data_IF_996729674657
#
_entry.id   IF_996729674657
#
_cell.length_a   1.000
_cell.length_b   1.000
_cell.length_c   1.000
_cell.angle_alpha   90.00
_cell.angle_beta   90.00
_cell.angle_gamma   90.00
#
_symmetry.space_group_name_H-M   'P 1'
#
loop_
_entity.id
_entity.type
_entity.pdbx_description
1 polymer ?
#
# COMPACT_ATOMS: atom_id res chain seq x y z
N UNK A 1 15.83 -10.61 -1.19
CA UNK A 1 14.58 -11.04 -0.39
C UNK A 1 13.89 -10.05 0.05
N UNK A 2 12.55 -9.87 0.18
CA UNK A 2 12.10 -8.94 0.88
C UNK A 2 12.16 -8.52 1.89
N UNK A 3 12.23 -9.70 3.08
CA UNK A 3 13.03 -9.01 4.48
C UNK A 3 14.09 -8.42 4.77
N UNK A 4 15.32 -8.75 3.66
CA UNK A 4 16.35 -8.20 4.24
C UNK A 4 15.92 -6.02 3.75
N UNK A 5 15.40 -5.68 3.10
CA UNK A 5 14.88 -4.37 2.83
C UNK A 5 13.59 -4.23 4.36
N UNK A 6 13.04 -4.74 4.91
CA UNK A 6 11.92 -4.59 5.77
C UNK A 6 10.85 -4.75 5.19
N UNK A 7 10.35 -5.04 4.07
CA UNK A 7 9.58 -5.74 3.12
C UNK A 7 9.30 -6.67 2.97
N UNK A 8 8.18 -7.49 3.22
CA UNK A 8 8.04 -8.77 3.33
C UNK A 8 7.10 -9.22 2.07
N UNK A 9 6.85 -8.06 1.13
CA UNK A 9 6.47 -8.69 -0.20
C UNK A 9 6.59 -7.80 -0.90
N UNK A 10 6.74 -7.67 -2.28
CA UNK A 10 7.44 -6.92 -3.42
C UNK A 10 6.71 -7.30 -4.30
N UNK A 11 5.44 -6.29 -5.03
CA UNK A 11 5.16 -6.53 -6.37
C UNK A 11 5.26 -5.91 -7.31
N UNK A 12 5.62 -6.46 -8.86
CA UNK A 12 6.04 -5.49 -9.24
C UNK A 12 5.46 -5.22 -11.18
N UNK A 13 4.89 -4.17 -11.20
CA UNK A 13 4.39 -4.03 -12.84
C UNK A 13 5.04 -3.86 -13.83
N UNK A 14 5.06 -4.46 -14.59
CA UNK A 14 6.24 -3.97 -15.69
C UNK A 14 5.22 -3.86 -17.52
N UNK A 15 5.65 -2.83 -17.89
CA UNK A 15 5.73 -2.77 -19.60
C UNK A 15 6.08 -2.88 -20.43
N UNK A 16 6.42 -3.28 -21.98
CA UNK A 16 6.85 -3.00 -23.03
C UNK A 16 7.26 -1.78 -22.97
N UNK A 17 9.30 -1.78 -22.99
CA UNK A 17 9.96 -0.28 -23.76
C UNK A 17 10.17 -0.67 -24.75
N UNK A 18 11.27 0.22 -25.27
CA UNK A 18 12.04 0.33 -26.47
C UNK A 18 13.17 -0.51 -26.30
N UNK A 19 13.79 -0.76 -24.66
CA UNK A 19 14.96 -1.16 -24.31
C UNK A 19 14.50 -2.66 -23.60
N UNK A 20 13.22 -2.91 -23.59
CA UNK A 20 12.94 -4.57 -22.79
C UNK A 20 11.80 -3.97 -22.20
N UNK A 21 11.09 -5.08 -21.06
CA UNK A 21 10.50 -4.35 -19.99
C UNK A 21 10.28 -3.52 -18.93
N UNK A 22 9.90 -2.79 -18.87
CA UNK A 22 10.62 -1.25 -17.70
C UNK A 22 9.60 -1.69 -16.49
N UNK A 23 9.88 -1.00 -15.40
CA UNK A 23 9.07 -1.38 -14.24
C UNK A 23 8.01 -0.04 -14.14
N UNK A 24 7.19 -0.21 -13.92
CA UNK A 24 5.90 1.22 -14.30
C UNK A 24 5.51 1.16 -12.73
N UNK A 25 5.12 0.48 -12.04
CA UNK A 25 4.41 0.44 -10.13
C UNK A 25 5.19 -0.71 -9.85
N UNK A 26 5.20 -0.39 -8.74
CA UNK A 26 5.03 -1.36 -7.90
C UNK A 26 4.54 -1.06 -6.29
N UNK A 27 4.11 -2.26 -5.72
CA UNK A 27 3.23 -2.81 -3.99
C UNK A 27 4.28 -3.47 -3.23
N UNK A 28 4.30 -3.12 -2.09
CA UNK A 28 5.45 -3.77 -0.88
C UNK A 28 4.06 -3.77 -0.04
N UNK A 29 4.63 -4.59 0.86
CA UNK A 29 4.14 -4.89 2.25
C UNK A 29 5.55 -4.68 3.26
N UNK A 30 5.62 -3.97 4.58
CA UNK A 30 6.23 -3.66 5.82
C UNK A 30 6.02 -3.94 6.61
N UNK A 31 6.67 -3.96 7.96
CA UNK A 31 5.90 -4.39 8.95
C UNK A 31 5.69 -2.89 9.68
N UNK A 32 4.23 -3.54 10.57
CA UNK A 32 3.18 -2.29 10.86
C UNK A 32 4.73 -1.94 12.17
N UNK A 33 4.83 -2.57 13.07
CA UNK A 33 5.72 -2.53 14.40
C UNK A 33 6.28 -3.57 14.53
N UNK A 34 7.48 -3.37 15.16
CA UNK A 34 8.25 -4.52 15.44
C UNK A 34 8.14 -5.11 16.64
N UNK A 35 7.37 -4.61 16.91
CA UNK A 35 7.06 -6.00 18.51
C UNK A 35 6.12 -6.93 18.44
N UNK A 36 6.22 -7.82 18.94
CA UNK A 36 5.91 -9.18 18.21
C UNK A 36 4.60 -9.26 18.04
N UNK A 37 3.78 -8.34 18.88
CA UNK A 37 2.23 -8.16 19.27
C UNK A 37 1.21 -7.69 17.79
N UNK A 38 2.30 -7.02 17.09
CA UNK A 38 1.76 -6.11 15.47
C UNK A 38 2.51 -7.32 14.20
N UNK A 39 2.60 -8.26 14.82
CA UNK A 39 3.25 -9.37 13.67
C UNK A 39 2.01 -9.23 12.47
N UNK A 40 0.80 -9.76 12.99
CA UNK A 40 -0.67 -9.75 12.34
C UNK A 40 -1.06 -8.58 11.11
N UNK A 41 -0.25 -6.98 11.52
CA UNK A 41 -0.77 -6.03 10.41
C UNK A 41 0.58 -5.56 9.69
N UNK A 42 0.44 -5.25 8.69
CA UNK A 42 1.85 -4.67 7.55
C UNK A 42 1.31 -3.43 7.40
N UNK A 43 2.04 -2.68 6.80
CA UNK A 43 1.54 -1.41 6.06
C UNK A 43 1.99 -1.65 4.46
N UNK A 44 1.20 -1.00 3.72
CA UNK A 44 1.27 -1.24 2.74
C UNK A 44 1.92 0.12 1.75
N UNK A 45 2.43 0.08 0.62
CA UNK A 45 2.93 0.89 -0.28
C UNK A 45 2.82 0.71 -1.79
N UNK A 46 2.33 1.85 -2.62
CA UNK A 46 2.16 1.72 -3.91
C UNK A 46 2.81 2.57 -4.67
N UNK A 47 3.13 2.68 -5.58
CA UNK A 47 3.42 3.66 -6.66
C UNK A 47 3.29 3.21 -8.25
N UNK A 48 2.92 3.87 -8.81
CA UNK A 48 3.12 3.50 -10.36
C UNK A 48 3.39 5.08 -10.90
N UNK A 49 4.15 4.80 -12.05
CA UNK A 49 4.42 5.93 -12.48
C UNK A 49 3.73 6.87 -13.44
N UNK A 50 4.15 8.02 -13.30
CA UNK A 50 3.02 8.90 -13.70
C UNK A 50 2.29 8.69 -14.95
N UNK A 51 2.96 8.21 -15.94
CA UNK A 51 2.75 8.06 -17.45
C UNK A 51 1.82 6.76 -17.32
N UNK A 52 1.79 5.87 -16.51
CA UNK A 52 1.20 5.17 -16.61
C UNK A 52 0.07 5.18 -15.94
N UNK A 53 -0.40 5.88 -15.16
CA UNK A 53 -1.77 6.10 -14.49
C UNK A 53 -2.53 6.31 -14.95
N UNK A 54 -4.00 5.31 -14.58
CA UNK A 54 -5.13 5.27 -15.25
C UNK A 54 -5.33 4.16 -15.68
N UNK A 55 -4.22 3.36 -15.98
CA UNK A 55 -4.60 2.28 -16.58
C UNK A 55 -4.69 0.65 -15.52
N UNK A 56 -5.34 1.15 -14.42
CA UNK A 56 -5.88 0.12 -13.70
C UNK A 56 -4.27 -0.58 -12.86
N UNK A 57 -3.53 -0.24 -13.00
CA UNK A 57 -2.23 -0.68 -12.61
C UNK A 57 -2.15 -0.79 -10.70
N UNK A 58 -2.55 0.18 -10.50
CA UNK A 58 -2.70 0.20 -9.30
C UNK A 58 -3.78 -0.81 -8.90
N UNK A 59 -4.94 -0.64 -9.11
CA UNK A 59 -5.70 -1.18 -8.98
C UNK A 59 -5.32 -2.62 -8.76
N UNK A 60 -5.01 -3.08 -9.67
CA UNK A 60 -4.55 -4.56 -10.02
C UNK A 60 -3.34 -4.72 -8.94
N UNK A 61 -2.70 -3.67 -8.84
CA UNK A 61 -1.10 -4.34 -7.63
C UNK A 61 -1.95 -3.91 -6.21
N UNK A 62 -2.87 -3.56 -5.95
CA UNK A 62 -3.27 -3.20 -3.88
C UNK A 62 -3.95 -4.35 -4.62
N UNK A 63 -4.72 -5.25 -5.37
CA UNK A 63 -5.67 -6.40 -5.52
C UNK A 63 -4.69 -7.45 -5.40
N UNK A 64 -3.71 -7.67 -5.51
CA UNK A 64 -2.77 -8.77 -5.85
C UNK A 64 -2.13 -8.54 -3.93
N UNK A 65 -1.80 -7.76 -4.08
CA UNK A 65 -1.32 -7.24 -2.36
C UNK A 65 -2.05 -7.79 -1.31
N UNK A 66 -3.08 -7.69 -1.12
CA UNK A 66 -3.82 -7.82 -0.36
C UNK A 66 -4.36 -9.50 -0.14
N UNK A 67 -4.35 -9.88 -1.93
CA UNK A 67 -4.42 -11.51 -1.40
C UNK A 67 -3.41 -12.20 -1.23
N UNK A 68 -1.85 -11.30 -1.77
CA UNK A 68 -0.47 -11.99 -0.98
C UNK A 68 -0.64 -11.82 0.20
N UNK A 69 -1.19 -10.62 1.03
CA UNK A 69 -1.17 -10.81 3.19
C UNK A 69 -2.58 -11.51 3.28
N UNK A 70 -3.46 -11.74 2.29
CA UNK A 70 -4.17 -12.85 3.27
C UNK A 70 -3.75 -14.12 3.25
N UNK A 71 -3.29 -14.85 1.92
CA UNK A 71 -2.49 -15.45 2.04
C UNK A 71 -1.36 -15.63 3.06
N UNK A 72 -1.02 -15.18 3.40
CA UNK A 72 0.39 -15.51 4.20
C UNK A 72 0.29 -15.40 5.63
N UNK A 73 -0.85 -14.95 5.99
CA UNK A 73 -1.17 -14.92 6.94
C UNK A 73 -1.52 -13.91 8.00
N UNK A 74 -1.20 -12.43 7.04
CA UNK A 74 -1.43 -11.55 8.05
C UNK A 74 -2.91 -11.17 7.99
N UNK A 75 -3.63 -10.71 9.19
CA UNK A 75 -4.81 -10.11 9.67
C UNK A 75 -5.52 -8.62 9.13
N UNK A 76 -4.46 -7.73 9.07
CA UNK A 76 -4.69 -6.15 8.79
C UNK A 76 -3.54 -5.98 7.95
N UNK A 77 -3.98 -4.89 7.26
CA UNK A 77 -3.27 -4.21 6.61
C UNK A 77 -4.03 -2.12 6.83
N UNK A 78 -2.31 -1.89 6.93
CA UNK A 78 -2.55 -0.34 7.07
C UNK A 78 -2.16 0.71 5.51
N UNK A 79 -2.62 1.43 5.67
CA UNK A 79 -2.28 2.46 4.60
C UNK A 79 -2.18 4.10 4.90
N UNK A 80 -0.78 4.41 4.71
CA UNK A 80 -0.63 6.22 5.28
C UNK A 80 -0.73 6.70 3.91
N UNK A 81 -2.06 7.36 3.59
CA UNK A 81 -1.66 8.73 2.40
C UNK A 81 -1.35 10.15 2.74
N UNK A 82 -0.58 10.58 2.18
CA UNK A 82 -0.18 11.69 2.45
C UNK A 82 -1.11 12.95 1.43
N UNK A 83 -1.12 14.13 1.66
CA UNK A 83 -1.55 15.49 1.23
C UNK A 83 -3.09 14.53 1.05
N UNK A 84 -3.40 15.47 0.11
CA UNK A 84 -4.73 15.50 -1.00
C UNK A 84 -4.86 14.03 -1.75
N UNK A 85 -4.84 13.17 -1.76
CA UNK A 85 -4.83 12.55 -2.54
C UNK A 85 -6.06 11.23 -2.61
N UNK A 86 -6.96 11.94 -3.44
CA UNK A 86 -8.38 11.52 -3.56
C UNK A 86 -8.23 10.02 -4.33
N UNK A 87 -7.08 9.61 -5.21
CA UNK A 87 -7.49 8.71 -5.99
C UNK A 87 -6.92 7.68 -5.11
N UNK A 88 -5.73 7.77 -4.28
CA UNK A 88 -5.16 6.86 -3.99
C UNK A 88 -6.42 6.16 -2.52
N UNK A 89 -7.20 7.45 -2.14
CA UNK A 89 -7.92 7.29 -0.90
C UNK A 89 -9.29 6.20 -1.30
N UNK A 90 -9.76 6.71 -2.73
CA UNK A 90 -11.06 6.10 -3.60
C UNK A 90 -10.54 4.74 -3.87
N UNK A 91 -9.27 4.47 -4.16
CA UNK A 91 -8.59 3.29 -4.52
C UNK A 91 -8.40 2.43 -3.25
N UNK A 92 -8.01 2.59 -2.69
CA UNK A 92 -7.93 1.82 -1.01
C UNK A 92 -9.51 1.80 -0.69
N UNK A 93 -10.54 2.21 -0.36
CA UNK A 93 -11.60 2.38 -0.10
C UNK A 93 -12.21 1.19 -1.30
N UNK A 94 -12.11 1.32 -2.38
CA UNK A 94 -12.59 0.32 -2.57
C UNK A 94 -12.36 -1.13 -2.92
N UNK A 95 -10.49 -1.17 -2.29
CA UNK A 95 -10.26 -2.50 -1.79
C UNK A 95 -11.14 -2.91 -0.15
N UNK A 96 -12.06 -2.16 0.06
CA UNK A 96 -12.19 -2.53 1.61
C UNK A 96 -11.74 -1.75 2.80
N UNK A 97 -10.44 -1.23 2.69
CA UNK A 97 -9.97 0.15 3.88
C UNK A 97 -11.12 0.81 3.71
N UNK A 98 -11.12 1.19 5.30
CA UNK A 98 -11.74 2.25 6.06
C UNK A 98 -10.90 2.93 6.03
N UNK A 99 -11.59 4.36 6.72
CA UNK A 99 -10.64 5.99 7.58
C UNK A 99 -10.44 5.60 8.86
N UNK A 100 -9.02 5.35 8.97
CA UNK A 100 -9.00 4.99 10.60
C UNK A 100 -9.49 6.30 11.15
N UNK A 101 -8.18 7.45 10.65
CA UNK A 101 -7.96 8.75 11.12
C UNK A 101 -7.46 9.40 10.52
N UNK A 102 -6.82 10.75 10.82
CA UNK A 102 -6.36 11.53 10.14
C UNK A 102 -4.52 11.91 11.09
N UNK A 103 -3.60 11.60 10.71
CA UNK A 103 -2.90 12.74 11.25
C UNK A 103 -2.15 13.24 10.79
N UNK A 104 -2.54 15.23 11.78
CA UNK A 104 -2.33 16.49 11.00
C UNK A 104 -1.09 16.95 10.87
N UNK A 105 -0.60 17.77 10.05
CA UNK A 105 0.87 18.58 9.77
C UNK A 105 1.87 17.60 10.25
N UNK A 106 1.69 16.17 9.71
CA UNK A 106 3.38 14.83 10.35
C UNK A 106 4.15 15.26 9.08
N UNK A 107 3.83 15.50 7.92
CA UNK A 107 4.87 15.77 6.65
C UNK A 107 4.96 17.23 6.29
N UNK A 108 6.09 17.39 6.18
CA UNK A 108 6.77 18.63 5.17
C UNK A 108 6.82 18.28 3.93
N UNK A 109 6.55 18.59 2.63
CA UNK A 109 6.34 19.05 1.34
C UNK A 109 6.00 20.03 0.48
N UNK A 110 7.13 20.55 -0.38
CA UNK A 110 6.91 21.67 -1.28
C UNK A 110 6.87 23.08 0.05
N UNK A 111 7.48 22.88 1.08
CA UNK A 111 6.82 24.10 2.35
C UNK A 111 5.67 24.32 3.05
N UNK A 112 4.87 23.16 2.86
CA UNK A 112 3.74 23.24 2.67
C UNK A 112 3.88 21.77 4.53
N UNK A 113 2.88 21.53 5.32
CA UNK A 113 2.74 21.07 6.29
C UNK A 113 1.87 20.29 5.71
N UNK A 114 1.67 19.14 5.45
CA UNK A 114 0.57 17.92 5.19
C UNK A 114 0.27 16.64 6.27
N UNK A 115 -1.05 16.75 6.24
CA UNK A 115 -1.59 15.93 6.82
C UNK A 115 -1.37 14.34 6.25
N UNK A 116 -1.64 13.07 6.88
CA UNK A 116 -1.57 11.89 6.65
C UNK A 116 -3.19 11.21 7.07
N UNK A 117 -3.52 10.48 5.74
CA UNK A 117 -4.79 9.58 6.11
C UNK A 117 -4.27 8.71 6.26
N UNK A 118 -4.89 8.11 7.29
CA UNK A 118 -4.85 6.50 7.85
C UNK A 118 -5.70 5.92 7.49
N UNK A 119 -5.66 4.66 6.80
CA UNK A 119 -7.19 3.90 6.53
C UNK A 119 -6.77 2.35 6.77
N UNK A 120 -7.41 1.26 6.82
CA UNK A 120 -6.76 -0.39 7.44
C UNK A 120 -8.16 -1.12 6.57
N UNK A 121 -7.48 -2.00 6.54
CA UNK A 121 -8.56 -3.00 6.13
C UNK A 121 -8.40 -4.50 6.98
N UNK A 122 -9.07 -5.01 7.44
CA UNK A 122 -8.98 -6.08 8.28
C UNK A 122 -9.57 -7.35 8.00
N UNK A 123 -8.83 -8.28 7.76
CA UNK A 123 -9.16 -9.53 6.75
C UNK A 123 -10.36 -10.35 7.58
N UNK A 124 -11.52 -10.44 7.22
CA UNK A 124 -12.48 -11.59 7.85
C UNK A 124 -12.42 -12.68 7.57
N UNK A 125 -11.72 -13.26 8.39
CA UNK A 125 -11.28 -14.73 7.54
C UNK A 125 -12.05 -15.93 8.72
N UNK A 126 -12.91 -14.95 9.37
CA UNK A 126 -13.88 -16.06 10.63
C UNK A 126 -12.92 -17.30 11.29
N UNK A 127 -11.69 -17.30 11.61
CA UNK A 127 -11.00 -17.71 12.31
C UNK A 127 -10.73 -16.89 13.54
N UNK A 128 -10.97 -17.64 14.95
CA UNK A 128 -10.57 -16.33 15.78
C UNK A 128 -9.92 -17.38 16.87
#
# INVERSE_FOLDING_TARGET
MAERSGAFSILVASAPGSDGPSVVGFASLSPYKERAAYRGTVENSIYVADEHRGRGIADQLLGDLLETARTSGFHSVVARIGGDNEASTALHAKHGFSVVGIERQVGRKFNRWVDVTVMQVVFDDQRT
#
